data_IF_300020178288
#
_entry.id   IF_300020178288
#
_cell.length_a   1.000
_cell.length_b   1.000
_cell.length_c   1.000
_cell.angle_alpha   90.00
_cell.angle_beta   90.00
_cell.angle_gamma   90.00
#
_symmetry.space_group_name_H-M   'P 1'
#
loop_
_entity.id
_entity.type
_entity.pdbx_description
1 polymer ?
#
# COMPACT_ATOMS: atom_id res chain seq x y z
N UNK A 1 -22.06 -5.51 3.03
CA UNK A 1 -22.84 -5.30 4.77
C UNK A 1 -21.84 -4.34 5.49
N UNK A 2 -20.31 -4.77 5.91
CA UNK A 2 -19.89 -3.92 6.22
C UNK A 2 -19.00 -2.24 5.44
N UNK A 3 -19.01 -2.29 4.57
CA UNK A 3 -17.97 -0.74 3.77
C UNK A 3 -19.46 0.22 3.98
N UNK A 4 -20.52 -0.19 4.11
CA UNK A 4 -21.71 0.73 4.48
C UNK A 4 -21.90 1.14 5.66
N UNK A 5 -21.43 0.38 6.58
CA UNK A 5 -21.60 0.72 8.21
C UNK A 5 -20.18 2.06 8.41
N UNK A 6 -19.33 2.01 7.74
CA UNK A 6 -18.09 2.71 7.78
C UNK A 6 -18.63 4.06 6.75
N UNK A 7 -19.78 4.30 5.94
CA UNK A 7 -20.20 5.12 5.28
C UNK A 7 -19.10 5.07 3.67
N UNK A 8 -18.27 3.87 3.76
CA UNK A 8 -17.58 3.69 2.58
C UNK A 8 -18.46 3.25 0.99
N UNK A 9 -18.10 4.11 0.21
CA UNK A 9 -18.90 3.21 -1.33
C UNK A 9 -17.49 2.77 -1.86
N UNK A 10 -17.92 0.98 -2.09
CA UNK A 10 -17.29 0.29 -3.07
C UNK A 10 -16.93 0.78 -4.36
N UNK A 11 -15.31 0.84 -4.58
CA UNK A 11 -14.94 1.11 -5.78
C UNK A 11 -14.64 -0.01 -6.88
N UNK A 12 -16.03 -0.25 -7.26
CA UNK A 12 -15.65 -0.48 -8.85
C UNK A 12 -15.88 -0.35 -9.63
N UNK A 13 -14.30 -0.28 -10.14
CA UNK A 13 -14.07 0.32 -11.44
C UNK A 13 -14.45 -0.26 -13.03
N UNK A 14 -14.90 0.61 -13.73
CA UNK A 14 -15.11 0.69 -14.61
C UNK A 14 -14.74 -0.58 -15.63
N UNK A 15 -15.66 -0.87 -16.84
CA UNK A 15 -14.77 -2.28 -17.52
C UNK A 15 -13.34 -1.32 -18.51
N UNK A 16 -12.28 -1.31 -18.36
CA UNK A 16 -11.14 -0.60 -18.93
C UNK A 16 -10.59 0.50 -17.93
N UNK A 17 -11.01 0.71 -17.19
CA UNK A 17 -10.00 1.46 -16.26
C UNK A 17 -9.80 0.29 -15.07
N UNK A 18 -8.21 0.65 -14.90
CA UNK A 18 -7.23 -0.18 -14.33
C UNK A 18 -6.54 0.87 -13.20
N UNK A 19 -6.77 2.10 -13.08
CA UNK A 19 -5.78 3.11 -12.37
C UNK A 19 -6.19 3.13 -11.27
N UNK A 20 -7.31 3.00 -10.37
CA UNK A 20 -7.93 2.48 -9.07
C UNK A 20 -7.13 1.38 -8.88
N UNK A 21 -7.02 0.36 -9.34
CA UNK A 21 -6.61 -0.98 -8.77
C UNK A 21 -4.98 -1.15 -8.94
N UNK A 22 -4.48 -0.08 -10.43
CA UNK A 22 -2.87 -0.81 -10.35
C UNK A 22 -1.86 -0.62 -9.34
N UNK A 23 -2.40 0.06 -8.30
CA UNK A 23 -1.50 0.48 -7.09
C UNK A 23 -1.43 -0.76 -6.26
N UNK A 24 -2.40 -1.19 -5.94
CA UNK A 24 -2.38 -2.33 -5.20
C UNK A 24 -2.58 -4.02 -6.11
N UNK A 25 -2.30 -4.12 -7.03
CA UNK A 25 -1.53 -4.81 -8.33
C UNK A 25 -0.30 -5.16 -8.13
N UNK A 26 0.17 -3.99 -8.14
CA UNK A 26 1.93 -3.56 -8.41
C UNK A 26 2.36 -3.93 -6.74
N UNK A 27 1.69 -3.09 -5.87
CA UNK A 27 1.98 -3.72 -4.16
C UNK A 27 1.84 -5.61 -3.73
N UNK A 28 0.88 -5.82 -4.40
CA UNK A 28 0.74 -7.31 -4.76
C UNK A 28 1.80 -7.82 -5.68
N UNK A 29 2.12 -7.50 -6.68
CA UNK A 29 3.35 -8.48 -7.28
C UNK A 29 4.86 -8.05 -6.86
N UNK A 30 4.85 -6.91 -6.15
CA UNK A 30 5.96 -6.99 -5.41
C UNK A 30 5.94 -8.10 -4.70
N UNK A 31 4.77 -7.97 -2.55
CA UNK A 31 4.86 -9.02 -2.20
C UNK A 31 5.26 -10.62 -2.57
N UNK A 32 4.00 -10.70 -3.75
CA UNK A 32 4.16 -12.48 -4.14
C UNK A 32 6.21 -12.64 -4.33
N UNK A 33 6.48 -11.58 -5.61
CA UNK A 33 7.82 -12.26 -6.00
C UNK A 33 8.66 -12.35 -5.27
N UNK A 34 8.60 -11.43 -4.12
CA UNK A 34 10.17 -10.74 -3.68
C UNK A 34 9.79 -11.68 -1.83
N UNK A 35 9.15 -12.10 -1.50
CA UNK A 35 8.70 -12.26 -0.04
C UNK A 35 8.15 -13.77 -0.13
N UNK A 36 7.01 -14.02 -1.12
CA UNK A 36 6.07 -14.91 -0.66
C UNK A 36 6.74 -16.15 -1.89
N UNK A 37 7.06 -15.95 -2.86
CA UNK A 37 7.17 -16.57 -4.05
C UNK A 37 8.54 -17.56 -3.49
N UNK A 38 8.54 -19.41 -3.51
CA UNK A 38 9.43 -20.13 -3.01
C UNK A 38 9.36 -19.98 -1.44
N UNK A 39 8.70 -19.53 -0.89
CA UNK A 39 8.46 -19.54 0.84
C UNK A 39 7.59 -20.58 1.38
N UNK A 40 8.05 -21.50 2.06
CA UNK A 40 6.80 -22.86 2.72
C UNK A 40 6.84 -22.17 4.30
N UNK A 41 5.98 -21.98 4.49
CA UNK A 41 5.28 -21.66 5.99
C UNK A 41 5.05 -22.46 7.01
N UNK A 42 5.17 -23.12 8.20
CA UNK A 42 5.14 -24.09 8.70
C UNK A 42 3.47 -24.19 9.20
N UNK A 43 3.18 -22.99 9.54
CA UNK A 43 1.96 -21.98 10.35
C UNK A 43 1.83 -21.22 9.59
N UNK A 44 0.53 -20.88 9.84
CA UNK A 44 -0.33 -19.53 9.67
C UNK A 44 -0.16 -18.10 10.23
N UNK A 45 0.45 -18.77 11.49
CA UNK A 45 0.97 -17.14 12.01
C UNK A 45 2.48 -16.88 11.82
N UNK A 46 3.08 -18.29 11.39
CA UNK A 46 4.57 -17.58 10.96
C UNK A 46 4.42 -16.69 9.68
N UNK A 47 3.59 -17.41 8.67
CA UNK A 47 2.88 -16.48 7.18
C UNK A 47 2.58 -15.19 7.67
N UNK A 48 1.96 -14.72 8.95
CA UNK A 48 1.00 -13.62 9.39
C UNK A 48 2.25 -12.48 9.89
N UNK A 49 3.21 -13.09 10.45
CA UNK A 49 4.16 -12.54 11.49
C UNK A 49 5.16 -12.13 10.18
N UNK A 50 5.88 -13.18 8.99
CA UNK A 50 6.32 -12.69 7.93
C UNK A 50 5.76 -11.51 7.33
N UNK A 51 4.94 -11.17 7.07
CA UNK A 51 3.59 -10.68 5.81
C UNK A 51 3.69 -9.43 6.78
N UNK A 52 3.18 -9.15 7.73
CA UNK A 52 3.52 -8.02 8.58
C UNK A 52 4.42 -7.11 8.71
N UNK A 53 6.12 -7.50 8.93
CA UNK A 53 7.33 -7.65 8.75
C UNK A 53 7.56 -6.56 7.46
N UNK A 54 6.93 -7.64 6.33
CA UNK A 54 7.60 -7.06 4.91
C UNK A 54 6.27 -5.95 4.66
N UNK A 55 5.48 -5.54 5.11
CA UNK A 55 4.33 -4.82 4.76
C UNK A 55 5.23 -3.51 5.71
N UNK A 56 4.50 -3.71 6.84
CA UNK A 56 4.80 -2.51 8.04
C UNK A 56 6.66 -1.90 8.35
N UNK A 57 7.31 -3.08 8.27
CA UNK A 57 9.01 -2.40 8.34
C UNK A 57 9.74 -2.21 7.08
N UNK A 58 9.25 -3.19 6.03
CA UNK A 58 10.18 -3.03 4.58
C UNK A 58 9.47 -2.16 3.41
N UNK A 59 8.42 -2.51 3.26
CA UNK A 59 7.64 -1.71 2.62
C UNK A 59 7.55 -0.46 2.63
N UNK A 60 6.35 -0.21 3.81
CA UNK A 60 6.42 0.84 3.91
C UNK A 60 6.88 2.33 3.83
N UNK A 61 7.78 1.47 5.00
CA UNK A 61 9.21 2.09 5.58
C UNK A 61 10.45 2.74 4.79
N UNK A 62 10.98 1.45 4.17
CA UNK A 62 12.32 0.98 3.67
C UNK A 62 12.11 1.51 2.56
N UNK A 63 11.14 0.34 1.39
CA UNK A 63 11.16 0.35 0.09
C UNK A 63 10.95 1.31 -0.56
N UNK A 64 12.05 2.32 -1.65
CA UNK A 64 11.90 2.94 -2.49
C UNK A 64 10.93 2.65 -3.67
N UNK A 65 10.62 3.68 -3.90
CA UNK A 65 9.82 3.65 -5.35
C UNK A 65 9.55 4.64 -6.72
N UNK A 66 10.27 4.28 -7.63
CA UNK A 66 10.69 5.38 -8.50
C UNK A 66 9.76 6.09 -8.94
N UNK A 67 8.57 6.24 -8.87
CA UNK A 67 7.36 6.65 -8.69
C UNK A 67 6.83 7.81 -8.28
N UNK A 68 7.54 7.64 -6.72
CA UNK A 68 7.64 8.34 -5.37
C UNK A 68 8.59 9.34 -5.60
N UNK A 69 9.64 9.32 -6.47
CA UNK A 69 11.28 9.96 -6.37
C UNK A 69 12.07 9.47 -5.76
N UNK A 70 11.77 7.97 -5.84
CA UNK A 70 12.97 7.31 -4.69
C UNK A 70 12.76 7.47 -3.66
N UNK A 71 11.95 7.67 -2.93
CA UNK A 71 11.61 7.96 -1.18
C UNK A 71 10.46 6.41 -0.76
N UNK A 72 10.44 6.28 0.46
CA UNK A 72 9.56 5.53 1.25
C UNK A 72 7.83 6.06 0.82
N UNK A 73 7.08 4.67 0.80
CA UNK A 73 5.58 5.00 1.11
C UNK A 73 4.99 6.09 2.05
N UNK A 74 5.89 5.62 3.14
CA UNK A 74 5.31 6.66 4.52
C UNK A 74 6.28 7.90 4.24
N UNK A 75 7.34 8.27 3.66
CA UNK A 75 8.00 9.51 3.79
C UNK A 75 6.93 10.19 2.82
N UNK A 76 6.17 9.69 1.31
CA UNK A 76 6.32 10.36 0.25
C UNK A 76 4.82 10.49 1.13
N UNK A 77 3.76 9.99 2.12
CA UNK A 77 2.77 10.02 2.48
C UNK A 77 2.88 11.57 3.46
N UNK A 78 3.80 11.55 4.55
CA UNK A 78 4.08 12.55 5.11
C UNK A 78 4.52 13.67 4.56
N UNK A 79 5.15 13.51 3.72
CA UNK A 79 4.92 14.95 2.85
C UNK A 79 4.11 15.33 2.46
N UNK A 80 3.83 14.37 1.86
CA UNK A 80 1.96 14.70 0.95
C UNK A 80 1.09 16.24 2.05
N UNK A 81 0.92 15.27 3.38
CA UNK A 81 -0.52 15.63 4.62
C UNK A 81 0.33 17.22 4.72
N UNK A 82 1.79 17.34 4.98
CA UNK A 82 2.76 18.34 4.91
C UNK A 82 2.01 19.58 4.01
N UNK A 83 2.49 19.08 3.08
CA UNK A 83 1.67 19.99 1.85
C UNK A 83 0.29 20.33 2.14
N UNK A 84 -0.26 19.48 2.09
CA UNK A 84 -1.94 19.82 2.38
C UNK A 84 -2.06 20.91 3.51
N UNK A 85 -1.45 20.80 4.57
CA UNK A 85 -1.74 21.32 5.50
C UNK A 85 -1.39 22.89 4.94
N UNK A 86 -0.29 22.85 4.90
CA UNK A 86 0.13 24.45 4.42
C UNK A 86 -0.82 25.07 3.62
N UNK A 87 -1.74 24.15 2.00
CA UNK A 87 -2.23 24.69 1.08
C UNK A 87 -3.79 24.98 2.53
N UNK A 88 -4.69 24.27 3.33
CA UNK A 88 -5.74 24.80 3.59
C UNK A 88 -5.51 25.45 4.81
N UNK A 89 -4.17 26.13 5.11
CA UNK A 89 -3.80 27.08 6.23
C UNK A 89 -3.45 28.51 4.91
N UNK A 90 -3.42 28.58 4.09
CA UNK A 90 -3.05 29.20 2.96
C UNK A 90 -4.19 29.81 2.43
N UNK A 91 -5.77 29.39 2.32
CA UNK A 91 -6.96 29.42 2.08
C UNK A 91 -7.53 30.11 2.82
#
# INVERSE_FOLDING_TARGET
>A
RQLKAYDMTCSMSRKGNCWDNAPTESFFNSLKNERVHGQRYTTHAEAKADLFEYIEVFYNRRRRHSTLGQVSPTQFFHDWLRTQDEQNLAA
#
